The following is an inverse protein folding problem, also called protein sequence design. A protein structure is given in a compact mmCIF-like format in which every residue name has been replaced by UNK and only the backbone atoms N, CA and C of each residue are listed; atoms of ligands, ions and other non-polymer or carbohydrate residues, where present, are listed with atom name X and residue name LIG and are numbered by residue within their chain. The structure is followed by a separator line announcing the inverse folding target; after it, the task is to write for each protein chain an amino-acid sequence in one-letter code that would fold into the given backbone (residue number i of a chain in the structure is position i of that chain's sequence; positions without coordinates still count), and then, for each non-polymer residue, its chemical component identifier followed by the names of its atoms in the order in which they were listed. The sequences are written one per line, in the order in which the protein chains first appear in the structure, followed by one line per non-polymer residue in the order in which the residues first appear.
data_IF_031465987703
#
_entry.id   IF_031465987703
#
_cell.length_a   1.000
_cell.length_b   1.000
_cell.length_c   1.000
_cell.angle_alpha   90.00
_cell.angle_beta   90.00
_cell.angle_gamma   90.00
#
_symmetry.space_group_name_H-M   'P 1'
#
loop_
_entity.id
_entity.type
_entity.pdbx_description
1 polymer ?
#
# COMPACT_ATOMS: atom_id res chain seq x y z
N UNK A 1 -16.76 41.79 -9.27
CA UNK A 1 -15.55 40.90 -9.75
C UNK A 1 -15.82 39.86 -10.26
N UNK A 2 -15.32 39.04 -11.68
CA UNK A 2 -15.54 37.88 -12.31
C UNK A 2 -14.03 37.44 -12.09
N UNK A 3 -14.17 36.10 -10.71
CA UNK A 3 -13.14 35.40 -10.84
C UNK A 3 -12.83 34.77 -12.07
N UNK A 4 -12.09 34.87 -12.50
CA UNK A 4 -10.96 34.24 -13.95
C UNK A 4 -10.63 33.19 -13.19
N UNK A 5 -10.54 32.08 -13.45
CA UNK A 5 -10.04 30.64 -12.85
C UNK A 5 -8.37 31.23 -13.41
N UNK A 6 -7.31 30.41 -12.67
CA UNK A 6 -6.19 30.42 -12.75
C UNK A 6 -5.40 29.76 -13.78
N UNK A 7 -5.15 29.84 -14.67
CA UNK A 7 -5.14 28.99 -16.18
C UNK A 7 -4.00 27.58 -15.53
N UNK A 8 -3.39 27.84 -14.35
CA UNK A 8 -2.19 27.20 -13.77
C UNK A 8 -3.26 25.48 -13.04
N UNK A 9 -4.18 25.67 -13.08
CA UNK A 9 -5.20 24.76 -12.42
C UNK A 9 -5.43 23.63 -14.03
N UNK A 10 -4.40 22.37 -13.96
CA UNK A 10 -5.02 21.85 -14.63
C UNK A 10 -6.19 20.68 -14.34
N UNK A 11 -6.71 20.89 -15.67
CA UNK A 11 -8.18 19.86 -15.60
C UNK A 11 -8.18 19.18 -14.94
N UNK A 12 -9.41 18.61 -14.77
CA UNK A 12 -9.29 17.22 -13.65
C UNK A 12 -9.53 16.12 -14.74
N UNK A 13 -8.12 15.29 -14.31
CA UNK A 13 -8.23 14.20 -15.04
C UNK A 13 -9.41 13.06 -14.46
N UNK A 14 -9.99 12.50 -15.51
CA UNK A 14 -11.07 12.44 -15.08
C UNK A 14 -10.75 10.54 -16.23
N UNK A 15 -9.92 9.95 -15.38
CA UNK A 15 -9.33 8.16 -16.01
C UNK A 15 -11.09 7.71 -15.25
N UNK A 16 -11.56 6.79 -16.21
CA UNK A 16 -12.78 5.72 -15.93
C UNK A 16 -12.24 5.18 -14.55
N UNK A 17 -12.64 5.55 -13.50
CA UNK A 17 -12.83 4.96 -11.89
C UNK A 17 -12.88 3.94 -12.27
N UNK A 18 -13.67 3.27 -13.02
CA UNK A 18 -14.01 1.82 -12.63
C UNK A 18 -12.89 0.64 -13.39
N UNK A 19 -12.05 1.56 -14.30
CA UNK A 19 -11.26 0.26 -14.89
C UNK A 19 -9.85 0.57 -15.25
N UNK A 20 -9.72 2.07 -14.06
CA UNK A 20 -8.04 2.23 -14.47
C UNK A 20 -6.68 1.20 -13.76
N UNK A 21 -5.73 1.16 -14.14
CA UNK A 21 -4.76 0.30 -14.01
C UNK A 21 -4.00 0.57 -12.24
N UNK A 22 -3.65 0.12 -11.95
CA UNK A 22 -3.23 0.34 -10.67
C UNK A 22 -1.79 0.52 -10.02
N UNK A 23 -1.15 1.81 -10.31
CA UNK A 23 0.61 2.17 -10.88
C UNK A 23 0.74 2.20 -9.40
N UNK A 24 1.79 1.74 -8.95
CA UNK A 24 2.78 1.90 -7.11
C UNK A 24 4.10 1.78 -7.93
N UNK A 25 5.26 2.76 -7.13
CA UNK A 25 6.33 2.85 -7.33
C UNK A 25 7.40 2.01 -7.00
N UNK A 26 8.23 1.56 -7.11
CA UNK A 26 9.25 0.61 -7.35
C UNK A 26 9.63 0.86 -6.39
N UNK A 27 10.19 2.48 -5.97
CA UNK A 27 11.50 2.32 -4.47
C UNK A 27 10.44 1.70 -3.71
N UNK A 28 9.09 2.71 -3.20
CA UNK A 28 8.41 2.03 -2.21
C UNK A 28 8.32 0.65 -1.49
N UNK A 29 8.14 -0.24 -2.85
CA UNK A 29 8.19 -1.34 -3.01
C UNK A 29 9.41 -2.13 -2.46
N UNK A 30 10.58 -1.62 -2.59
CA UNK A 30 12.23 -1.90 -2.21
C UNK A 30 11.94 -2.00 -0.80
N UNK A 31 11.57 -0.47 -0.12
CA UNK A 31 11.72 -0.23 1.34
C UNK A 31 10.25 -0.13 2.03
N UNK A 32 10.54 -0.49 3.15
CA UNK A 32 9.12 -0.58 4.07
C UNK A 32 8.82 0.79 4.58
N UNK A 33 8.43 1.68 3.47
CA UNK A 33 8.58 2.70 4.16
C UNK A 33 7.22 2.94 4.88
N UNK A 34 6.09 2.33 4.57
CA UNK A 34 4.92 2.36 4.93
C UNK A 34 4.88 1.73 6.50
N UNK A 35 3.98 1.78 7.69
CA UNK A 35 3.62 1.27 8.95
C UNK A 35 2.78 0.53 8.73
N UNK A 36 2.95 -1.11 8.92
CA UNK A 36 2.12 -2.09 9.18
C UNK A 36 0.98 -1.89 10.30
N UNK A 37 1.26 -0.78 11.27
CA UNK A 37 0.98 -0.97 12.79
C UNK A 37 -0.73 -0.34 12.32
N UNK A 38 -1.62 -1.14 13.09
CA UNK A 38 -2.92 -0.84 13.07
C UNK A 38 -3.40 0.23 14.39
N UNK A 39 -2.33 0.75 15.29
CA UNK A 39 -2.56 1.71 15.83
C UNK A 39 -1.55 2.80 15.77
N UNK A 40 -1.26 4.34 15.90
CA UNK A 40 -0.58 5.74 15.61
C UNK A 40 0.86 4.44 15.85
N UNK A 41 2.04 4.80 14.93
CA UNK A 41 3.30 4.59 14.90
C UNK A 41 4.06 5.30 14.89
N UNK A 42 4.52 6.32 16.06
CA UNK A 42 5.49 7.27 16.12
C UNK A 42 7.32 7.24 16.42
N UNK A 43 7.79 5.93 16.12
CA UNK A 43 9.04 5.51 15.84
C UNK A 43 9.56 5.36 14.91
N UNK A 44 10.86 6.01 14.75
CA UNK A 44 11.56 6.17 13.92
C UNK A 44 12.05 4.75 13.46
N UNK A 45 12.51 4.59 12.22
CA UNK A 45 12.99 3.26 11.41
C UNK A 45 13.87 3.49 10.74
N UNK A 46 14.61 2.99 11.28
CA UNK A 46 15.86 2.77 9.96
C UNK A 46 16.43 1.52 9.23
N UNK A 47 16.43 1.47 7.86
CA UNK A 47 16.64 0.49 7.30
C UNK A 47 18.06 0.78 6.52
N UNK A 48 19.00 -0.40 6.38
CA UNK A 48 20.58 -0.04 6.08
C UNK A 48 20.82 -1.64 5.09
N UNK A 49 20.44 -1.23 3.35
CA UNK A 49 21.48 -2.32 2.35
C UNK A 49 22.81 -1.98 2.02
N UNK A 50 23.98 -2.53 2.35
CA UNK A 50 24.49 -2.07 1.95
C UNK A 50 25.15 -0.56 2.10
N UNK A 51 25.61 0.46 1.05
CA UNK A 51 25.50 1.88 1.60
C UNK A 51 24.51 2.52 1.81
N UNK A 52 23.42 1.57 1.68
CA UNK A 52 22.00 2.68 1.28
C UNK A 52 21.13 2.73 2.79
N UNK A 53 21.30 4.00 3.07
CA UNK A 53 20.52 4.23 4.57
C UNK A 53 18.75 5.01 4.12
N UNK A 54 18.23 3.90 4.52
CA UNK A 54 16.94 4.84 4.57
C UNK A 54 16.27 4.54 6.19
N UNK A 55 16.07 5.97 6.35
CA UNK A 55 15.64 6.49 7.49
C UNK A 55 13.46 6.85 7.89
N UNK A 56 13.15 6.31 8.64
CA UNK A 56 11.27 7.19 8.21
C UNK A 56 11.03 7.40 9.53
N UNK A 57 10.70 8.99 9.53
CA UNK A 57 10.47 9.53 10.57
C UNK A 57 9.00 10.14 10.80
N UNK A 58 8.37 9.20 11.67
CA UNK A 58 7.26 9.99 11.76
C UNK A 58 6.58 11.42 12.49
N UNK A 59 5.54 11.88 11.84
CA UNK A 59 5.05 13.20 12.72
C UNK A 59 4.23 12.63 14.24
N UNK A 60 4.51 13.48 15.05
CA UNK A 60 3.27 13.50 16.00
C UNK A 60 2.23 12.83 15.75
N UNK A 61 1.43 13.05 14.82
CA UNK A 61 0.28 11.77 14.09
C UNK A 61 0.64 10.64 13.77
N UNK A 62 1.59 10.39 13.83
CA UNK A 62 2.09 8.76 13.56
C UNK A 62 3.24 8.87 12.27
N UNK A 63 3.48 7.32 11.67
CA UNK A 63 3.55 6.98 10.18
C UNK A 63 2.41 7.06 9.19
N UNK A 64 2.77 7.17 8.05
CA UNK A 64 1.72 6.74 6.93
C UNK A 64 1.94 5.73 6.94
N UNK A 65 0.46 4.63 6.87
CA UNK A 65 0.20 3.05 6.78
C UNK A 65 0.41 2.70 4.97
N UNK A 66 0.21 1.73 5.37
CA UNK A 66 -0.05 0.90 4.24
C UNK A 66 -1.26 1.08 3.21
N UNK A 67 -2.23 1.62 4.20
CA UNK A 67 -3.61 1.92 3.44
C UNK A 67 -3.61 3.11 3.86
N UNK A 68 -2.82 4.27 3.82
CA UNK A 68 -2.33 5.71 3.07
C UNK A 68 -2.16 5.59 1.90
N UNK A 69 -1.22 4.77 1.58
CA UNK A 69 -0.30 4.29 0.52
C UNK A 69 -1.90 4.33 -0.91
N UNK A 70 -2.83 3.94 -0.68
CA UNK A 70 -4.04 3.82 -1.09
C UNK A 70 -4.25 5.11 -2.24
N UNK A 71 -3.78 6.54 -1.24
CA UNK A 71 -3.89 8.16 -2.47
C UNK A 71 -2.49 7.78 -3.22
N UNK A 72 -1.56 7.19 -2.73
CA UNK A 72 -0.48 7.53 -3.56
C UNK A 72 -0.78 6.76 -5.01
N UNK A 73 -1.31 5.91 -4.98
CA UNK A 73 -1.46 4.81 -5.69
C UNK A 73 -2.44 5.15 -6.64
N UNK A 74 -3.26 5.78 -6.39
CA UNK A 74 -4.63 6.43 -6.97
C UNK A 74 -4.05 7.74 -7.83
N UNK A 75 -3.38 8.41 -7.42
CA UNK A 75 -2.39 9.44 -7.83
C UNK A 75 -1.15 9.22 -8.55
N UNK A 76 -0.50 8.44 -8.62
CA UNK A 76 0.00 7.71 -10.03
C UNK A 76 -0.59 7.14 -10.86
N UNK A 77 -1.35 6.41 -10.33
CA UNK A 77 -2.12 5.73 -11.51
C UNK A 77 -2.92 7.20 -12.53
N UNK A 78 -3.28 8.08 -11.78
CA UNK A 78 -3.83 9.25 -12.98
C UNK A 78 -2.94 10.10 -13.65
N UNK A 79 -1.38 10.21 -13.31
CA UNK A 79 -0.26 10.97 -13.48
C UNK A 79 -0.27 9.56 -14.71
N UNK A 80 0.17 8.62 -14.68
CA UNK A 80 0.91 7.49 -15.30
C UNK A 80 -0.18 7.59 -16.69
N UNK A 81 -1.71 6.98 -16.60
CA UNK A 81 -2.87 7.05 -17.67
C UNK A 81 -2.68 8.77 -18.24
N UNK A 82 -2.63 9.60 -17.61
CA UNK A 82 -2.57 11.21 -18.16
C UNK A 82 -1.40 10.79 -19.08
N UNK A 83 -0.16 10.91 -18.64
CA UNK A 83 0.58 10.80 -19.58
C UNK A 83 0.93 9.77 -21.04
N UNK A 84 0.37 8.19 -20.46
CA UNK A 84 0.05 7.62 -21.45
C UNK A 84 -0.88 8.30 -22.59
N UNK A 85 -1.76 9.76 -22.41
CA UNK A 85 -2.56 9.47 -23.52
C UNK A 85 -1.99 10.71 -24.09
N UNK A 86 -0.72 11.45 -23.82
CA UNK A 86 0.14 12.74 -23.81
C UNK A 86 -0.83 14.04 -23.23
N UNK A 87 -1.32 14.07 -22.42
CA UNK A 87 -2.07 15.08 -21.94
C UNK A 87 -0.43 15.38 -21.00
N UNK A 88 -1.13 16.88 -20.37
CA UNK A 88 -0.41 17.71 -19.62
C UNK A 88 -0.35 16.81 -18.28
N UNK A 89 0.82 16.70 -17.54
CA UNK A 89 1.15 16.32 -15.72
C UNK A 89 1.40 17.11 -14.80
N UNK A 90 0.79 16.91 -13.62
CA UNK A 90 1.20 17.98 -13.02
C UNK A 90 1.85 17.29 -11.26
N UNK A 91 2.39 17.63 -10.43
CA UNK A 91 2.51 17.14 -9.65
C UNK A 91 1.51 17.38 -8.15
N UNK A 92 0.33 18.09 -8.88
CA UNK A 92 -0.55 18.65 -8.05
C UNK A 92 -1.87 18.09 -8.48
N UNK A 93 -2.66 17.44 -8.21
CA UNK A 93 -3.63 16.37 -8.58
C UNK A 93 -4.75 16.88 -7.90
N UNK A 94 -6.22 16.92 -8.44
CA UNK A 94 -7.15 17.59 -7.94
C UNK A 94 -7.74 16.45 -7.62
N UNK A 95 -8.61 15.88 -6.58
CA UNK A 95 -9.25 14.69 -6.00
C UNK A 95 -10.60 14.58 -5.47
N UNK A 96 -11.79 14.13 -6.52
CA UNK A 96 -12.98 14.50 -5.46
C UNK A 96 -12.67 13.15 -4.47
N UNK A 97 -13.79 13.67 -3.43
CA UNK A 97 -13.58 12.24 -2.40
C UNK A 97 -14.10 10.98 -2.28
N UNK A 98 -15.31 11.56 -3.16
CA UNK A 98 -16.49 10.21 -3.89
C UNK A 98 -15.67 9.52 -4.43
N UNK A 99 -14.64 9.65 -5.92
CA UNK A 99 -14.15 8.84 -6.65
C UNK A 99 -13.35 8.23 -6.19
N UNK A 100 -12.74 8.96 -5.16
CA UNK A 100 -10.97 8.00 -4.43
C UNK A 100 -11.23 7.36 -3.85
N UNK A 101 -12.71 7.20 -2.85
CA UNK A 101 -13.15 6.02 -1.94
C UNK A 101 -14.14 5.05 -2.95
N UNK A 102 -14.78 5.20 -3.89
CA UNK A 102 -14.89 4.35 -5.25
C UNK A 102 -13.44 3.59 -5.63
N UNK A 103 -12.76 4.21 -5.96
CA UNK A 103 -11.49 3.76 -7.10
C UNK A 103 -10.52 2.79 -6.39
N UNK A 104 -11.00 3.20 -4.96
CA UNK A 104 -10.12 2.56 -4.15
C UNK A 104 -10.54 1.45 -2.73
N UNK A 105 -12.10 1.18 -3.78
CA UNK A 105 -12.70 0.27 -2.67
C UNK A 105 -13.37 0.36 -1.59
N UNK A 106 -13.34 1.57 -0.81
CA UNK A 106 -13.30 2.21 0.39
C UNK A 106 -14.91 2.57 0.48
N UNK A 107 -15.61 2.04 1.10
CA UNK A 107 -16.82 2.60 1.86
C UNK A 107 -17.08 4.02 1.50
N UNK A 108 -18.41 4.87 1.63
CA UNK A 108 -18.59 6.43 1.18
C UNK A 108 -19.43 6.59 2.36
N UNK A 109 -18.89 5.84 3.58
CA UNK A 109 -19.65 6.21 4.50
C UNK A 109 -19.18 7.61 5.38
N UNK A 110 -19.62 8.35 6.34
CA UNK A 110 -18.69 9.24 6.96
C UNK A 110 -17.70 9.32 7.58
N UNK A 111 -17.16 8.10 8.27
CA UNK A 111 -15.66 7.79 8.49
C UNK A 111 -14.97 8.03 7.51
N UNK A 112 -15.58 7.41 6.61
CA UNK A 112 -14.35 7.10 5.43
C UNK A 112 -13.97 8.88 4.96
N UNK A 113 -14.44 9.92 5.07
CA UNK A 113 -14.36 10.94 4.62
C UNK A 113 -13.68 11.67 5.79
N UNK A 114 -14.07 11.45 7.39
CA UNK A 114 -12.55 11.76 8.15
C UNK A 114 -11.73 11.24 8.01
N UNK A 115 -11.43 10.01 7.73
CA UNK A 115 -10.05 9.16 7.55
C UNK A 115 -9.01 9.88 6.20
N UNK A 116 -9.71 10.69 4.94
CA UNK A 116 -8.51 11.17 4.18
C UNK A 116 -8.37 12.16 5.36
N UNK A 117 -8.59 13.02 6.09
CA UNK A 117 -7.88 13.95 6.47
C UNK A 117 -6.63 13.25 7.30
N UNK A 118 -6.74 12.53 7.83
CA UNK A 118 -6.16 11.58 8.79
C UNK A 118 -4.85 10.85 7.78
N UNK A 119 -5.39 10.54 7.01
CA UNK A 119 -4.26 9.76 5.57
C UNK A 119 -3.57 11.04 5.06
N UNK A 120 -4.04 12.17 4.74
CA UNK A 120 -3.45 13.46 3.83
C UNK A 120 -2.56 13.93 5.48
N UNK A 121 -2.77 14.41 6.46
CA UNK A 121 -1.56 14.47 7.44
C UNK A 121 -0.67 13.22 7.58
N UNK A 122 -0.32 12.14 7.42
CA UNK A 122 0.00 10.65 8.12
C UNK A 122 1.20 11.02 7.05
N UNK A 123 0.51 11.19 6.01
CA UNK A 123 1.40 11.62 4.48
C UNK A 123 2.36 12.68 4.29
N UNK A 124 2.02 13.59 4.58
CA UNK A 124 2.40 14.85 4.55
C UNK A 124 3.84 15.09 6.37
N UNK A 125 3.10 14.24 6.97
CA UNK A 125 4.05 14.26 8.26
C UNK A 125 4.86 13.35 8.18
N UNK A 126 4.95 12.07 7.31
CA UNK A 126 6.07 11.11 7.39
C UNK A 126 7.44 11.48 6.69
N UNK A 127 8.66 11.97 7.81
CA UNK A 127 9.57 12.10 6.82
C UNK A 127 10.52 11.24 6.28
N UNK A 128 10.93 11.35 4.97
CA UNK A 128 11.80 9.79 4.21
C UNK A 128 13.14 10.90 4.82
N UNK A 129 14.44 10.17 5.00
CA UNK A 129 15.81 10.39 4.61
C UNK A 129 16.22 9.36 4.17
N UNK A 130 17.07 9.42 3.23
CA UNK A 130 18.13 8.61 2.24
C UNK A 130 19.58 9.73 1.99
N UNK A 131 20.56 8.18 2.04
CA UNK A 131 21.70 9.27 1.51
C UNK A 131 21.68 8.37 0.26
N UNK A 132 21.89 9.28 -0.77
CA UNK A 132 22.86 9.47 -1.90
C UNK A 132 23.84 9.41 -1.66
N UNK A 133 25.05 8.93 -3.05
CA UNK A 133 26.39 8.68 -2.65
C UNK A 133 26.60 9.00 -4.38
N UNK A 134 27.13 10.28 -4.29
CA UNK A 134 27.36 10.51 -5.95
C UNK A 134 28.92 11.22 -5.87
N UNK A 135 30.18 10.63 -7.24
CA UNK A 135 30.81 11.03 -6.84
C UNK A 135 31.92 11.14 -5.79
N UNK A 136 31.62 10.16 -4.84
CA UNK A 136 32.03 10.13 -3.83
C UNK A 136 32.05 10.94 -2.27
N UNK A 137 31.18 11.59 -3.02
CA UNK A 137 30.15 12.84 -1.79
C UNK A 137 28.98 12.08 -1.40
N UNK A 138 28.89 12.01 -0.10
CA UNK A 138 27.82 11.20 0.61
C UNK A 138 26.53 12.76 0.86
N UNK A 139 25.92 12.56 0.28
CA UNK A 139 24.55 13.69 0.88
C UNK A 139 22.98 12.76 1.31
N UNK A 140 22.73 13.65 2.12
CA UNK A 140 21.28 13.29 2.81
C UNK A 140 20.52 13.83 2.24
N UNK A 141 19.32 13.41 2.06
CA UNK A 141 18.18 14.28 1.59
C UNK A 141 16.79 13.66 2.12
N UNK A 142 16.28 14.88 2.86
CA UNK A 142 15.13 14.68 3.49
C UNK A 142 13.70 14.88 2.76
N UNK A 143 12.77 14.41 2.63
CA UNK A 143 11.33 14.82 2.01
C UNK A 143 10.07 14.24 2.52
N UNK A 144 9.11 14.63 2.41
CA UNK A 144 7.66 14.04 2.40
C UNK A 144 7.15 13.22 1.49
N UNK A 145 5.93 12.54 1.54
CA UNK A 145 5.17 11.87 0.76
C UNK A 145 4.78 12.43 0.04
N UNK A 146 4.06 13.63 0.50
CA UNK A 146 3.56 14.32 -0.22
C UNK A 146 3.77 16.07 -0.02
N UNK A 147 4.23 16.97 -0.61
CA UNK A 147 4.54 18.28 0.03
C UNK A 147 3.57 19.11 0.39
N UNK A 148 2.67 19.39 -0.06
CA UNK A 148 1.12 20.23 0.19
C UNK A 148 0.09 19.17 0.02
N UNK A 149 -1.17 20.09 0.86
CA UNK A 149 -2.51 19.19 0.79
C UNK A 149 -3.44 20.20 1.03
N UNK A 150 -4.59 20.55 -0.05
CA UNK A 150 -5.55 21.46 0.56
C UNK A 150 -7.11 20.74 0.47
N UNK A 151 -8.03 21.43 1.25
CA UNK A 151 -9.35 20.19 1.70
C UNK A 151 -10.36 21.16 1.42
N UNK A 152 -11.17 21.14 0.51
CA UNK A 152 -12.46 22.12 0.10
C UNK A 152 -13.47 20.81 1.08
N UNK A 153 -14.03 21.17 2.20
CA UNK A 153 -15.39 21.02 2.39
C UNK A 153 -16.14 21.65 2.79
N UNK A 154 -18.14 20.89 3.29
CA UNK A 154 -18.71 21.36 3.28
C UNK A 154 -18.98 22.55 4.79
N UNK A 155 -19.77 22.99 4.80
CA UNK A 155 -19.68 24.13 5.93
C UNK A 155 -20.24 23.34 6.87
N UNK A 156 -19.59 23.56 8.28
CA UNK A 156 -19.46 22.92 9.38
C UNK A 156 -21.27 22.25 10.14
N UNK A 157 -21.73 21.46 9.95
CA UNK A 157 -23.11 20.96 10.91
C UNK A 157 -22.40 20.46 11.81
N UNK A 158 -23.91 21.18 13.07
CA UNK A 158 -23.88 20.28 14.30
C UNK A 158 -24.83 19.15 14.60
N UNK A 159 -23.86 17.88 14.62
CA UNK A 159 -24.41 16.61 14.65
C UNK A 159 -24.54 15.99 16.30
N UNK A 160 -25.68 15.82 17.13
CA UNK A 160 -25.83 14.83 17.84
C UNK A 160 -25.20 13.54 17.96
N UNK A 161 -24.29 13.29 18.38
CA UNK A 161 -23.43 11.79 18.40
C UNK A 161 -23.37 11.15 19.66
N UNK A 162 -23.54 10.17 19.87
CA UNK A 162 -23.35 9.17 20.64
C UNK A 162 -21.23 8.70 20.88
N UNK A 163 -21.57 9.65 22.10
CA UNK A 163 -20.12 8.96 22.41
C UNK A 163 -19.58 7.62 23.48
N UNK A 164 -19.16 6.71 22.49
CA UNK A 164 -19.10 5.13 23.57
C UNK A 164 -18.57 5.50 24.77
N UNK A 165 -17.00 5.95 24.95
CA UNK A 165 -16.61 5.99 25.77
C UNK A 165 -16.83 7.04 27.14
N UNK A 166 -17.39 8.17 27.21
CA UNK A 166 -18.51 8.49 28.61
C UNK A 166 -19.96 8.15 28.31
N UNK A 167 -20.56 7.62 27.62
CA UNK A 167 -21.96 7.41 27.34
C UNK A 167 -22.82 8.58 27.48
N UNK A 168 -22.26 9.34 26.43
CA UNK A 168 -23.24 10.78 26.52
C UNK A 168 -23.63 11.26 25.02
N UNK A 169 -24.20 11.63 25.12
CA UNK A 169 -24.53 12.53 23.84
C UNK A 169 -24.33 13.88 23.73
N UNK A 170 -22.77 13.84 23.10
CA UNK A 170 -22.46 14.95 22.64
C UNK A 170 -22.30 15.83 21.23
N UNK A 171 -22.00 17.36 21.02
CA UNK A 171 -22.92 17.57 20.14
C UNK A 171 -21.15 17.91 19.48
N UNK A 172 -21.27 16.99 18.02
CA UNK A 172 -20.10 17.42 17.35
C UNK A 172 -20.21 18.40 16.24
N UNK A 173 -19.00 19.07 15.61
CA UNK A 173 -19.40 19.64 14.62
C UNK A 173 -18.43 18.87 13.07
N UNK A 174 -19.42 18.60 12.23
CA UNK A 174 -19.07 17.40 11.10
C UNK A 174 -18.95 18.43 9.99
N UNK A 175 -17.80 17.86 10.05
CA UNK A 175 -17.85 18.56 7.77
C UNK A 175 -17.29 17.26 7.00
N UNK A 176 -18.02 17.24 5.78
CA UNK A 176 -17.35 16.44 4.54
C UNK A 176 -16.73 17.35 3.81
N UNK A 177 -15.72 16.18 3.68
CA UNK A 177 -14.53 16.68 2.62
C UNK A 177 -15.36 16.04 1.10
N UNK A 178 -15.67 17.52 0.39
CA UNK A 178 -16.37 17.24 -0.74
C UNK A 178 -14.91 16.76 -1.98
N UNK A 179 -13.80 17.84 -2.03
CA UNK A 179 -12.86 17.50 -2.77
C UNK A 179 -11.55 17.77 -2.00
N UNK A 180 -9.93 17.30 -2.61
CA UNK A 180 -8.85 18.08 -1.78
C UNK A 180 -8.12 18.01 -3.37
N UNK A 181 -7.02 18.85 -2.91
CA UNK A 181 -5.78 18.63 -4.04
C UNK A 181 -4.30 18.75 -3.17
N UNK A 182 -3.75 17.36 -4.12
CA UNK A 182 -2.45 16.91 -2.91
C UNK A 182 -1.57 16.96 -4.51
N UNK A 183 -0.47 18.01 -3.53
CA UNK A 183 1.28 18.48 -4.54
C UNK A 183 1.99 16.76 -3.82
N UNK A 184 2.51 15.76 -4.49
CA UNK A 184 3.34 14.56 -4.42
C UNK A 184 4.98 15.40 -4.49
N UNK A 185 5.26 14.57 -3.53
CA UNK A 185 7.02 14.91 -3.50
C UNK A 185 7.67 14.61 -4.73
N UNK A 186 8.75 15.38 -4.99
CA UNK A 186 9.47 15.73 -6.43
C UNK A 186 10.36 14.59 -6.60
N UNK A 187 10.45 13.80 -5.49
CA UNK A 187 10.91 12.25 -5.93
C UNK A 187 9.98 11.17 -6.51
N UNK A 188 8.42 11.06 -5.65
CA UNK A 188 7.94 10.56 -6.39
C UNK A 188 7.66 10.80 -7.48
N UNK A 189 7.15 11.94 -7.64
CA UNK A 189 6.88 12.01 -9.54
C UNK A 189 8.30 12.02 -10.23
N UNK A 190 9.31 12.16 -10.00
CA UNK A 190 10.35 11.89 -11.05
C UNK A 190 10.02 10.29 -11.28
N UNK A 191 9.73 9.93 -10.52
CA UNK A 191 9.61 8.02 -10.56
C UNK A 191 8.66 7.84 -11.15
N UNK A 192 7.94 8.24 -11.47
CA UNK A 192 6.54 8.27 -12.19
C UNK A 192 6.84 8.85 -13.66
N UNK A 193 7.49 9.97 -13.55
CA UNK A 193 7.94 10.24 -15.13
C UNK A 193 9.13 9.79 -16.09
N UNK A 194 9.76 8.62 -15.09
CA UNK A 194 10.68 7.46 -15.49
C UNK A 194 10.21 6.15 -15.68
N UNK A 195 8.70 6.04 -15.37
CA UNK A 195 8.02 5.12 -15.59
C UNK A 195 8.97 3.39 -14.26
N UNK A 196 8.98 4.15 -13.37
CA UNK A 196 9.47 3.57 -12.11
C UNK A 196 8.68 2.79 -11.19
N UNK A 197 7.38 2.20 -12.31
CA UNK A 197 6.38 1.72 -11.32
C UNK A 197 5.97 0.26 -12.23
N UNK A 198 5.27 -0.45 -11.47
CA UNK A 198 4.56 -1.82 -11.50
C UNK A 198 3.24 -1.42 -11.58
N UNK A 199 2.73 -2.59 -12.41
CA UNK A 199 0.72 -2.15 -12.14
C UNK A 199 0.46 -3.55 -11.06
N UNK A 200 -0.17 -2.87 -10.41
CA UNK A 200 -0.89 -3.70 -9.11
C UNK A 200 -2.13 -4.42 -9.99
N UNK A 201 -2.81 -5.68 -9.10
CA UNK A 201 -4.33 -6.02 -9.66
C UNK A 201 -5.05 -5.69 -8.17
N UNK A 202 -6.49 -4.95 -9.04
CA UNK A 202 -7.22 -4.02 -8.24
C UNK A 202 -7.54 -5.05 -6.81
N UNK A 203 -7.45 -5.97 -6.74
CA UNK A 203 -8.25 -6.87 -5.85
C UNK A 203 -7.02 -6.43 -4.69
N UNK A 204 -5.87 -5.74 -4.57
CA UNK A 204 -5.07 -5.27 -3.59
C UNK A 204 -5.70 -4.12 -2.69
N UNK A 205 -6.93 -3.83 -3.29
CA UNK A 205 -7.36 -2.89 -2.43
C UNK A 205 -8.50 -3.86 -1.51
N UNK A 206 -8.67 -4.45 -2.01
CA UNK A 206 -9.26 -5.62 -0.87
C UNK A 206 -9.19 -6.83 0.36
N UNK A 207 -7.50 -5.99 0.27
CA UNK A 207 -6.95 -6.39 1.39
C UNK A 207 -6.95 -6.16 2.44
N UNK A 208 -7.38 -6.36 3.67
CA UNK A 208 -7.96 -5.91 4.85
C UNK A 208 -6.72 -6.34 5.75
N UNK A 209 -5.70 -6.89 5.83
CA UNK A 209 -4.37 -7.15 6.59
C UNK A 209 -3.01 -6.53 5.35
N UNK A 210 -2.72 -5.34 7.14
CA UNK A 210 -1.40 -5.04 5.95
C UNK A 210 -0.20 -5.65 6.02
N UNK A 211 -0.14 -6.80 6.85
CA UNK A 211 0.79 -7.29 6.34
C UNK A 211 0.36 -8.60 5.02
N UNK A 212 -0.56 -8.86 4.58
CA UNK A 212 -1.12 -9.20 2.93
C UNK A 212 -0.90 -8.17 1.87
N UNK A 213 -1.49 -7.08 2.75
CA UNK A 213 -0.94 -5.75 1.05
C UNK A 213 0.78 -5.58 1.09
N UNK A 214 1.51 -5.46 1.94
CA UNK A 214 2.99 -5.58 1.88
C UNK A 214 3.87 -6.91 1.17
N UNK A 215 3.00 -8.40 1.71
CA UNK A 215 3.68 -9.64 0.92
C UNK A 215 2.99 -9.88 -0.68
N UNK A 216 2.02 -8.73 -0.87
CA UNK A 216 1.62 -8.64 -2.35
C UNK A 216 2.51 -7.81 -3.09
N UNK A 217 2.67 -6.65 -2.51
CA UNK A 217 3.73 -5.88 -3.30
C UNK A 217 5.49 -6.44 -3.38
N UNK A 218 5.75 -7.18 -2.52
CA UNK A 218 7.03 -7.79 -2.28
C UNK A 218 7.02 -9.10 -3.66
N UNK A 219 5.53 -9.62 -3.80
CA UNK A 219 5.56 -10.69 -4.46
C UNK A 219 5.41 -10.14 -6.25
N UNK A 220 4.45 -9.36 -6.16
CA UNK A 220 4.80 -8.51 -7.28
C UNK A 220 6.10 -7.79 -7.98
N UNK A 221 7.02 -7.48 -6.86
CA UNK A 221 7.99 -7.11 -7.35
C UNK A 221 9.32 -7.81 -7.84
N UNK A 222 8.75 -8.62 -6.78
CA UNK A 222 10.16 -10.04 -7.06
C UNK A 222 10.10 -11.20 -7.73
N UNK A 223 8.61 -11.85 -7.76
CA UNK A 223 8.35 -13.05 -8.69
C UNK A 223 8.30 -12.47 -9.37
N UNK A 224 7.15 -11.20 -9.91
CA UNK A 224 6.73 -10.33 -11.41
C UNK A 224 6.03 -11.55 -12.22
N UNK A 225 6.52 -11.44 -13.50
CA UNK A 225 6.40 -12.48 -14.47
C UNK A 225 6.91 -14.06 -13.91
N UNK A 226 7.69 -13.95 -13.12
CA UNK A 226 8.50 -15.53 -13.21
C UNK A 226 7.28 -16.76 -12.00
N UNK A 227 7.31 -17.73 -12.60
CA UNK A 227 6.65 -18.48 -11.97
C UNK A 227 6.37 -18.68 -10.21
N UNK A 228 7.88 -18.86 -10.03
CA UNK A 228 8.05 -18.75 -8.68
C UNK A 228 9.29 -17.97 -8.05
N UNK A 229 9.14 -17.49 -6.92
CA UNK A 229 10.40 -16.50 -6.22
C UNK A 229 10.66 -17.37 -4.92
N UNK A 230 11.71 -17.69 -4.51
CA UNK A 230 12.33 -17.79 -3.21
C UNK A 230 13.00 -17.10 -2.26
N UNK A 231 12.54 -16.94 -0.95
CA UNK A 231 13.29 -15.86 -0.28
C UNK A 231 13.53 -16.59 1.59
N UNK A 232 14.73 -16.54 1.89
CA UNK A 232 14.41 -16.39 3.58
C UNK A 232 13.52 -15.62 4.10
N UNK A 233 12.89 -16.05 5.18
CA UNK A 233 12.00 -15.46 6.40
C UNK A 233 12.48 -14.41 7.41
N UNK A 234 13.88 -14.62 7.14
CA UNK A 234 14.39 -13.26 8.28
C UNK A 234 14.63 -12.18 7.04
N UNK A 235 14.99 -12.63 5.94
CA UNK A 235 15.38 -11.34 4.62
C UNK A 235 13.84 -11.05 4.41
N UNK A 236 12.94 -11.98 4.51
CA UNK A 236 11.88 -11.27 3.99
C UNK A 236 11.47 -10.24 4.98
N UNK A 237 11.62 -10.77 6.27
CA UNK A 237 10.96 -9.96 8.00
C UNK A 237 11.43 -8.38 7.50
N UNK A 238 12.93 -7.84 7.26
CA UNK A 238 13.84 -7.18 6.36
C UNK A 238 12.92 -6.35 5.37
N UNK A 239 12.28 -6.92 4.72
CA UNK A 239 11.78 -6.44 3.56
C UNK A 239 10.54 -5.90 3.41
N UNK A 240 9.48 -6.64 4.79
CA UNK A 240 8.24 -6.02 5.12
C UNK A 240 8.55 -5.37 5.65
N UNK A 241 9.58 -4.89 6.84
CA UNK A 241 9.93 -4.10 7.73
C UNK A 241 9.13 -4.30 8.88
N UNK A 242 9.22 -5.67 9.64
CA UNK A 242 8.50 -6.14 10.87
C UNK A 242 9.74 -6.42 11.91
N UNK A 243 9.23 -5.60 13.33
CA UNK A 243 10.09 -6.01 14.12
C UNK A 243 10.01 -7.59 15.13
N UNK A 244 8.84 -8.33 14.34
CA UNK A 244 8.35 -8.99 15.10
C UNK A 244 9.57 -10.36 14.95
N UNK A 245 9.25 -11.35 15.88
CA UNK A 245 10.07 -12.56 16.27
C UNK A 245 10.12 -13.73 14.94
N UNK A 246 11.10 -14.25 14.63
CA UNK A 246 10.69 -15.53 13.64
C UNK A 246 9.55 -15.98 13.73
N UNK A 247 9.26 -16.48 14.83
CA UNK A 247 8.12 -17.48 15.37
C UNK A 247 6.49 -16.74 15.53
N UNK A 248 6.19 -15.34 15.82
CA UNK A 248 5.02 -14.56 15.36
C UNK A 248 5.05 -14.22 13.63
N UNK A 249 5.94 -13.98 12.81
CA UNK A 249 6.09 -13.81 11.56
C UNK A 249 5.80 -14.99 10.97
N UNK A 250 6.45 -16.33 11.38
CA UNK A 250 5.54 -17.40 10.40
C UNK A 250 4.22 -17.92 10.60
N UNK A 251 3.94 -17.65 12.10
CA UNK A 251 2.46 -17.88 12.31
C UNK A 251 1.17 -16.69 11.60
N UNK A 252 1.97 -15.44 11.08
CA UNK A 252 1.09 -14.55 10.64
C UNK A 252 1.13 -15.06 8.91
N UNK A 253 2.61 -15.52 8.48
CA UNK A 253 2.51 -16.29 7.40
C UNK A 253 1.52 -17.58 6.98
N UNK A 254 1.12 -18.20 7.79
CA UNK A 254 0.80 -19.60 8.14
C UNK A 254 -1.27 -18.60 7.99
N UNK A 255 -1.47 -17.64 8.28
CA UNK A 255 -2.51 -17.52 8.55
C UNK A 255 -3.06 -16.74 6.75
N UNK A 256 -1.95 -15.94 6.69
CA UNK A 256 -1.84 -15.50 4.99
C UNK A 256 -2.28 -16.74 3.89
N UNK A 257 -1.19 -17.28 4.28
CA UNK A 257 -1.38 -18.86 3.82
C UNK A 257 -2.91 -19.75 3.63
N UNK A 258 -3.27 -19.65 4.82
CA UNK A 258 -4.60 -20.20 4.61
C UNK A 258 -5.68 -19.56 4.23
N UNK A 259 -5.93 -18.05 4.22
CA UNK A 259 -6.55 -17.62 3.89
C UNK A 259 -6.73 -17.01 2.25
N UNK A 260 -5.16 -17.53 1.52
CA UNK A 260 -5.09 -17.25 0.04
C UNK A 260 -5.29 -16.38 -0.27
N UNK A 261 -5.57 -15.40 0.09
CA UNK A 261 -6.12 -13.88 -0.37
C UNK A 261 -4.93 -13.02 -1.50
N UNK A 262 -3.72 -12.95 -1.30
CA UNK A 262 -3.20 -12.06 -2.83
C UNK A 262 -3.80 -12.46 -4.10
N UNK A 263 -4.08 -11.25 -4.55
CA UNK A 263 -4.03 -11.41 -5.97
C UNK A 263 -2.78 -12.14 -7.05
N UNK A 264 -3.14 -12.87 -7.98
CA UNK A 264 -1.86 -13.33 -8.78
C UNK A 264 -1.00 -14.05 -8.56
N UNK A 265 -0.66 -14.36 -6.42
CA UNK A 265 0.26 -15.07 -6.18
C UNK A 265 -0.66 -15.86 -4.78
N UNK A 266 0.10 -16.78 -4.52
CA UNK A 266 0.00 -18.26 -4.12
C UNK A 266 1.08 -17.57 -2.76
N UNK A 267 1.35 -18.41 -1.66
CA UNK A 267 2.44 -18.12 -0.68
C UNK A 267 1.88 -19.77 -0.05
N UNK A 268 3.86 -19.84 0.39
CA UNK A 268 4.06 -21.47 0.95
C UNK A 268 5.44 -21.28 1.45
N UNK A 269 5.65 -21.54 2.77
CA UNK A 269 6.72 -22.75 3.88
C UNK A 269 7.33 -23.51 3.18
N UNK A 270 8.85 -23.62 3.03
CA UNK A 270 9.29 -24.93 2.70
C UNK A 270 9.83 -25.05 4.54
N UNK A 271 9.38 -25.84 5.29
CA UNK A 271 9.90 -25.89 6.87
C UNK A 271 10.95 -26.98 6.68
N UNK A 272 11.50 -27.49 5.28
CA UNK A 272 13.05 -28.46 5.30
C UNK A 272 14.29 -27.81 5.50
N UNK A 273 13.70 -25.90 5.23
CA UNK A 273 14.80 -25.44 5.67
C UNK A 273 14.86 -24.50 7.14
N UNK A 274 16.18 -24.49 7.32
CA UNK A 274 16.24 -23.86 8.50
C UNK A 274 17.24 -22.50 8.23
N UNK A 275 16.82 -21.40 8.71
CA UNK A 275 15.26 -20.98 9.12
C UNK A 275 14.32 -21.18 7.53
N UNK A 276 13.14 -21.05 7.94
CA UNK A 276 12.19 -21.53 6.40
C UNK A 276 12.64 -20.46 5.77
N UNK A 277 12.36 -21.03 4.24
CA UNK A 277 11.80 -20.01 2.79
C UNK A 277 10.55 -19.88 2.79
N UNK A 278 10.32 -19.03 2.53
CA UNK A 278 9.26 -18.81 1.89
C UNK A 278 8.95 -18.29 0.50
N UNK A 279 8.02 -18.94 0.07
CA UNK A 279 7.94 -19.48 -1.97
C UNK A 279 6.67 -17.99 -1.98
N UNK A 280 6.91 -17.47 -2.63
CA UNK A 280 5.44 -17.16 -3.25
C UNK A 280 5.82 -17.73 -4.86
N UNK A 281 4.70 -17.82 -5.54
CA UNK A 281 4.48 -18.89 -6.72
C UNK A 281 3.46 -17.99 -7.39
N UNK A 282 2.95 -18.35 -8.51
CA UNK A 282 1.86 -17.64 -9.68
C UNK A 282 0.51 -18.52 -9.45
N UNK A 283 -0.57 -17.76 -9.54
CA UNK A 283 -1.63 -18.50 -9.69
C UNK A 283 -2.23 -19.40 -10.83
N UNK A 284 -0.90 -18.99 -12.10
CA UNK A 284 -1.51 -19.57 -13.39
C UNK A 284 -0.90 -20.95 -13.04
N UNK A 285 -1.63 -22.02 -13.62
CA UNK A 285 -1.28 -23.53 -13.43
C UNK A 285 -0.45 -23.84 -13.70
N UNK A 286 -0.30 -23.45 -15.36
CA UNK A 286 0.00 -24.12 -16.69
C UNK A 286 1.57 -23.34 -16.63
N UNK A 287 1.94 -22.27 -16.35
CA UNK A 287 2.68 -21.57 -16.02
C UNK A 287 3.70 -21.94 -14.70
N UNK A 288 3.28 -22.36 -13.83
CA UNK A 288 3.97 -22.86 -12.86
C UNK A 288 4.53 -24.56 -13.32
N UNK A 289 3.10 -24.89 -13.56
CA UNK A 289 3.68 -26.53 -14.24
C UNK A 289 4.76 -26.64 -15.39
N UNK A 290 4.90 -26.14 -15.76
CA UNK A 290 5.95 -25.70 -16.80
C UNK A 290 7.42 -25.76 -16.03
N UNK A 291 7.81 -24.79 -15.28
CA UNK A 291 8.53 -24.52 -14.56
C UNK A 291 9.23 -25.53 -13.58
N UNK A 292 8.14 -26.05 -13.02
CA UNK A 292 8.36 -27.37 -11.80
C UNK A 292 9.25 -28.61 -12.61
N UNK A 293 8.52 -28.72 -14.03
CA UNK A 293 8.96 -29.59 -15.13
C UNK A 293 10.47 -29.13 -15.54
N UNK A 294 10.39 -28.58 -15.75
CA UNK A 294 11.51 -27.51 -16.18
C UNK A 294 13.23 -27.85 -15.02
N UNK A 295 12.58 -27.82 -13.87
CA UNK A 295 13.43 -27.48 -13.17
C UNK A 295 13.53 -29.00 -12.12
N UNK A 296 13.02 -29.89 -12.20
CA UNK A 296 12.50 -31.33 -12.20
C UNK A 296 12.48 -31.34 -10.27
N UNK A 297 11.38 -29.92 -9.99
CA UNK A 297 11.28 -29.85 -8.75
C UNK A 297 9.87 -29.74 -7.90
N UNK A 298 9.03 -30.96 -8.40
CA UNK A 298 7.63 -31.39 -8.03
C UNK A 298 7.66 -31.96 -6.98
N UNK A 299 8.66 -32.98 -6.41
CA UNK A 299 8.94 -33.39 -5.00
C UNK A 299 8.60 -32.31 -4.18
N UNK A 300 9.93 -31.41 -4.12
CA UNK A 300 9.92 -30.22 -3.73
C UNK A 300 8.95 -29.27 -3.10
N UNK A 301 8.35 -29.29 -4.31
CA UNK A 301 7.01 -28.27 -4.26
C UNK A 301 5.39 -28.75 -3.62
N UNK A 302 5.70 -30.41 -3.49
CA UNK A 302 4.78 -31.11 -2.72
C UNK A 302 5.14 -31.08 -1.49
N UNK A 303 5.98 -31.03 -1.08
CA UNK A 303 6.45 -30.79 0.28
C UNK A 303 6.12 -29.97 0.96
N UNK A 304 6.26 -28.85 0.80
CA UNK A 304 6.20 -27.13 0.97
C UNK A 304 4.22 -27.28 1.76
N UNK A 305 4.07 -26.55 2.70
CA UNK A 305 3.26 -25.95 3.34
C UNK A 305 2.78 -24.63 2.99
N UNK A 306 1.79 -25.37 2.10
CA UNK A 306 0.45 -24.58 1.04
C UNK A 306 -0.98 -24.47 1.44
N UNK A 307 -1.19 -23.68 1.13
CA UNK A 307 -3.03 -23.77 0.80
C UNK A 307 -3.59 -24.80 -0.08
N UNK A 308 -4.16 -25.48 0.85
CA UNK A 308 -4.60 -26.67 0.33
C UNK A 308 -6.39 -26.59 0.10
N UNK A 309 -6.98 -26.47 -0.55
CA UNK A 309 -8.73 -26.00 -1.25
C UNK A 309 -9.65 -27.01 -0.61
N UNK A 310 -8.62 -28.53 -0.05
CA UNK A 310 -9.51 -29.85 -0.32
C UNK A 310 -9.80 -29.82 1.75
N UNK A 311 -8.94 -29.10 1.81
CA UNK A 311 -8.91 -29.03 4.04
C UNK A 311 -10.01 -28.37 4.33
N UNK A 312 -10.80 -27.17 3.36
CA UNK A 312 -11.56 -25.75 3.59
C UNK A 312 -13.28 -26.69 3.80
N UNK A 313 -13.23 -27.79 3.39
CA UNK A 313 -14.73 -28.67 2.97
C UNK A 313 -15.06 -28.82 4.71
N UNK A 314 -14.26 -28.79 5.78
CA UNK A 314 -14.42 -28.86 7.15
C UNK A 314 -14.26 -27.93 8.07
N UNK A 315 -14.12 -26.52 7.87
CA UNK A 315 -14.27 -25.43 8.65
C UNK A 315 -14.94 -24.89 8.34
N UNK A 316 -15.89 -24.48 9.79
CA UNK A 316 -17.29 -24.03 10.31
C UNK A 316 -17.45 -22.33 9.38
N UNK A 317 -18.62 -22.20 9.26
CA UNK A 317 -18.79 -21.23 8.50
C UNK A 317 -18.21 -20.00 9.71
N UNK A 318 -18.23 -18.96 9.13
CA UNK A 318 -17.71 -17.77 10.19
C UNK A 318 -19.36 -17.28 10.71
N UNK A 319 -19.39 -17.18 11.52
CA UNK A 319 -20.85 -16.75 12.58
C UNK A 319 -20.99 -15.28 12.03
N UNK A 320 -21.94 -14.88 10.90
CA UNK A 320 -22.49 -13.97 10.77
C UNK A 320 -23.00 -13.30 12.23
N UNK A 321 -22.12 -12.26 12.51
CA UNK A 321 -22.64 -11.76 13.56
C UNK A 321 -23.21 -10.03 12.84
N UNK A 322 -24.36 -10.31 13.23
CA UNK A 322 -25.40 -9.13 12.49
C UNK A 322 -25.47 -8.35 13.68
N UNK A 323 -24.77 -7.26 13.93
CA UNK A 323 -24.96 -5.42 14.39
C UNK A 323 -24.62 -4.72 13.27
#
# INVERSE_FOLDING_TARGET
MKNTPDPAQGELFVCDIANWPVKDDIASMEVPIFSLAKQKDTKTREYRRGAKVVRVIPSSVGAATVFDKDLLLYIASQIVEARNQEQAVSRTVQIESIDFLVGTERGDGRASFERIVDMLRRLRGTTIETNIETGGVRQTEGFSLIDTYKILSEHKRVEAAYDAETKKTVRREVSRVLRFSVTISEWLYNGLMNYEVLTLDRGYFRLSKSIERRLYEIARKHCGDQPLWKVNIDLLGEKIGTTQKRFQLRDELRQAIAADRLPEYHIALDPNKSPDDVVFYTRNAAKLSRELIRLGNFEWFQSLERYDRTKRKGAAKPAIVDV
#
